data_IF_086653799998
#
_entry.id   IF_086653799998
#
_cell.length_a   1.000
_cell.length_b   1.000
_cell.length_c   1.000
_cell.angle_alpha   90.00
_cell.angle_beta   90.00
_cell.angle_gamma   90.00
#
_symmetry.space_group_name_H-M   'P 1'
#
loop_
_entity.id
_entity.type
_entity.pdbx_description
1 polymer ?
#
# COMPACT_ATOMS: atom_id res chain seq x y z
N UNK A 1 -52.22 10.98 73.65
CA UNK A 1 -50.40 11.83 73.14
C UNK A 1 -50.05 10.55 72.48
N UNK A 2 -49.66 11.00 71.41
CA UNK A 2 -49.40 9.77 70.21
C UNK A 2 -48.77 10.55 69.04
N UNK A 3 -47.12 10.68 69.16
CA UNK A 3 -46.31 11.33 68.27
C UNK A 3 -46.40 10.64 66.85
N UNK A 4 -46.32 11.40 65.92
CA UNK A 4 -46.07 11.56 64.82
C UNK A 4 -44.17 11.29 64.37
N UNK A 5 -44.34 10.96 63.57
CA UNK A 5 -43.04 10.44 62.21
C UNK A 5 -43.29 9.87 60.85
N UNK A 6 -43.53 11.26 59.83
CA UNK A 6 -43.25 10.86 58.19
C UNK A 6 -41.98 11.11 57.66
N UNK A 7 -41.64 10.14 56.95
CA UNK A 7 -40.20 9.73 55.83
C UNK A 7 -40.83 10.00 54.96
N UNK A 8 -40.04 11.41 54.00
CA UNK A 8 -40.37 11.62 52.75
C UNK A 8 -38.94 11.06 52.42
N UNK A 9 -38.61 10.38 51.25
CA UNK A 9 -37.53 10.15 50.55
C UNK A 9 -37.51 10.93 49.24
N UNK A 10 -36.33 11.85 49.21
CA UNK A 10 -35.90 12.79 47.95
C UNK A 10 -34.80 12.10 47.45
N UNK A 11 -35.36 11.73 46.01
CA UNK A 11 -34.20 10.80 45.08
C UNK A 11 -33.30 12.29 44.60
N UNK A 12 -32.08 12.64 44.31
CA UNK A 12 -31.50 13.71 43.38
C UNK A 12 -31.34 13.27 42.39
N UNK A 13 -31.45 13.82 40.98
CA UNK A 13 -31.38 13.24 39.35
C UNK A 13 -29.83 13.57 39.45
N UNK A 14 -29.50 13.19 38.84
CA UNK A 14 -27.62 13.24 38.65
C UNK A 14 -27.25 11.93 37.73
N UNK A 15 -27.77 12.75 36.03
CA UNK A 15 -27.21 11.89 35.19
C UNK A 15 -25.82 12.09 34.91
N UNK A 16 -24.72 11.49 34.94
CA UNK A 16 -23.38 11.82 34.69
C UNK A 16 -22.94 11.46 32.89
N UNK A 17 -22.81 12.53 32.12
CA UNK A 17 -22.80 11.79 30.97
C UNK A 17 -21.38 11.64 31.24
N UNK A 18 -20.71 10.72 31.16
CA UNK A 18 -19.41 10.51 30.79
C UNK A 18 -18.89 10.59 28.88
N UNK A 19 -18.34 11.75 29.26
CA UNK A 19 -17.76 11.37 27.43
C UNK A 19 -16.26 10.53 27.25
N UNK A 20 -16.81 9.31 27.23
CA UNK A 20 -15.38 8.79 27.00
C UNK A 20 -14.67 9.37 25.27
N UNK A 21 -13.61 9.77 25.59
CA UNK A 21 -12.57 10.30 24.82
C UNK A 21 -12.50 9.19 24.06
N UNK A 22 -11.72 9.48 22.79
CA UNK A 22 -11.10 8.09 21.64
C UNK A 22 -9.95 8.07 22.05
N UNK A 23 -9.87 6.80 22.62
CA UNK A 23 -8.14 6.45 22.64
C UNK A 23 -7.12 6.78 21.86
N UNK A 24 -5.96 7.12 21.98
CA UNK A 24 -5.20 7.77 21.20
C UNK A 24 -4.53 6.53 20.04
N UNK A 25 -4.56 6.68 19.01
CA UNK A 25 -4.15 5.79 18.04
C UNK A 25 -2.47 5.49 17.90
N UNK A 26 -2.17 3.86 18.37
CA UNK A 26 -0.77 3.67 18.26
C UNK A 26 -0.37 3.90 16.79
N UNK A 27 0.57 5.17 17.02
CA UNK A 27 1.35 5.59 16.39
C UNK A 27 2.13 3.92 15.52
N UNK A 28 1.96 3.44 14.24
CA UNK A 28 2.93 2.46 13.13
C UNK A 28 3.32 2.98 11.69
N UNK A 29 4.39 3.60 12.04
CA UNK A 29 4.68 4.15 10.15
C UNK A 29 6.07 3.83 10.28
N UNK A 30 6.78 2.99 9.33
CA UNK A 30 8.23 3.24 8.99
C UNK A 30 8.67 4.58 8.29
N UNK A 31 9.47 5.20 8.79
CA UNK A 31 10.11 6.36 8.46
C UNK A 31 11.58 5.95 7.89
N UNK A 32 11.94 6.36 6.63
CA UNK A 32 12.80 6.01 5.75
C UNK A 32 13.07 7.45 5.32
N UNK A 33 14.59 7.92 5.51
CA UNK A 33 15.70 8.68 5.42
C UNK A 33 15.53 8.54 3.61
N UNK A 34 15.56 9.50 3.30
CA UNK A 34 16.01 9.53 1.44
C UNK A 34 17.42 9.96 1.17
N UNK A 35 17.95 9.12 0.84
CA UNK A 35 19.30 9.69 0.04
C UNK A 35 19.60 11.05 -0.36
N UNK A 36 20.00 11.98 -0.28
CA UNK A 36 20.16 13.47 -0.99
C UNK A 36 20.46 13.57 -2.01
N UNK A 37 19.78 14.19 -2.70
CA UNK A 37 19.55 14.38 -4.34
C UNK A 37 21.02 15.37 -4.79
N UNK A 38 22.28 14.77 -5.12
CA UNK A 38 22.99 15.68 -5.89
C UNK A 38 22.47 16.71 -7.18
N UNK A 39 22.81 17.85 -6.67
CA UNK A 39 22.51 18.82 -7.62
C UNK A 39 22.85 18.45 -9.62
N UNK A 40 21.96 18.75 -10.87
CA UNK A 40 22.90 18.45 -11.97
C UNK A 40 23.64 19.45 -12.11
N UNK A 41 24.59 18.64 -13.36
CA UNK A 41 25.31 19.27 -13.47
C UNK A 41 25.31 20.33 -15.03
N UNK A 42 25.34 21.04 -14.64
CA UNK A 42 25.55 22.21 -16.12
C UNK A 42 25.65 21.76 -17.70
N UNK A 43 24.87 20.94 -17.98
CA UNK A 43 25.85 21.00 -19.70
C UNK A 43 25.79 21.99 -20.30
N UNK A 44 26.71 22.62 -21.25
CA UNK A 44 26.47 23.69 -22.32
C UNK A 44 26.17 23.39 -23.42
N UNK A 45 25.02 24.56 -23.31
CA UNK A 45 24.73 24.31 -25.03
C UNK A 45 25.90 24.56 -26.02
N UNK A 46 26.22 24.07 -27.14
CA UNK A 46 26.72 24.38 -28.68
C UNK A 46 25.63 24.14 -29.27
N UNK A 47 25.33 25.77 -29.98
CA UNK A 47 24.69 26.04 -31.36
C UNK A 47 24.97 24.94 -32.35
N UNK A 48 23.99 24.02 -33.10
CA UNK A 48 24.12 23.82 -34.83
C UNK A 48 22.66 22.95 -35.58
N UNK A 49 22.32 24.31 -36.08
CA UNK A 49 21.24 24.56 -36.53
C UNK A 49 21.55 22.78 -38.31
N UNK A 50 20.88 22.52 -38.05
CA UNK A 50 20.55 21.17 -39.69
C UNK A 50 19.04 20.44 -39.53
N UNK A 51 18.14 21.26 -40.05
CA UNK A 51 17.05 20.65 -40.00
C UNK A 51 17.08 19.50 -41.23
N UNK A 52 16.58 18.33 -40.78
CA UNK A 52 16.46 17.30 -41.67
C UNK A 52 14.38 16.73 -41.25
N UNK A 53 14.11 17.17 -42.46
CA UNK A 53 12.61 16.80 -42.54
C UNK A 53 12.68 14.88 -42.70
N UNK A 54 11.84 14.47 -41.28
CA UNK A 54 11.91 12.97 -41.78
C UNK A 54 10.22 13.03 -41.65
N UNK A 55 9.71 12.62 -42.93
CA UNK A 55 8.12 12.44 -43.35
C UNK A 55 8.40 11.19 -42.46
N UNK A 56 6.96 10.78 -41.71
CA UNK A 56 6.86 9.60 -41.16
C UNK A 56 5.16 9.29 -41.52
N UNK A 57 5.11 8.45 -41.95
CA UNK A 57 3.62 8.18 -42.52
C UNK A 57 3.43 7.13 -41.79
N UNK A 58 2.31 7.40 -41.16
CA UNK A 58 2.13 5.93 -40.04
C UNK A 58 1.60 4.77 -40.69
N UNK A 59 1.85 3.79 -40.24
CA UNK A 59 1.90 2.66 -40.90
C UNK A 59 0.48 1.59 -40.36
N UNK A 60 -0.23 1.22 -41.23
CA UNK A 60 -1.41 0.74 -40.38
C UNK A 60 -1.13 0.12 -38.98
N UNK A 61 -1.52 0.29 -38.01
CA UNK A 61 -2.26 -1.00 -36.62
C UNK A 61 -2.51 -2.28 -36.55
N UNK A 62 -1.82 -2.96 -36.94
CA UNK A 62 -2.80 -4.27 -36.76
C UNK A 62 -3.55 -4.20 -35.90
N UNK A 63 -4.94 -5.29 -35.83
CA UNK A 63 -5.22 -5.46 -35.37
C UNK A 63 -5.33 -5.82 -34.19
N UNK A 64 -6.00 -5.37 -33.06
CA UNK A 64 -5.83 -5.71 -31.40
C UNK A 64 -5.41 -6.84 -31.06
N UNK A 65 -4.10 -7.70 -31.13
CA UNK A 65 -3.79 -9.21 -30.33
C UNK A 65 -4.68 -9.56 -29.45
N UNK A 66 -5.76 -10.73 -29.12
CA UNK A 66 -6.44 -10.61 -27.58
C UNK A 66 -5.56 -11.08 -26.36
N UNK A 67 -5.59 -10.36 -25.73
CA UNK A 67 -4.71 -10.75 -24.76
C UNK A 67 -5.39 -11.64 -23.42
N UNK A 68 -5.09 -12.72 -23.76
CA UNK A 68 -5.29 -13.35 -22.79
C UNK A 68 -5.00 -13.54 -21.57
N UNK A 69 -5.82 -12.61 -20.66
CA UNK A 69 -5.52 -12.27 -19.25
C UNK A 69 -6.03 -13.74 -18.29
N UNK A 70 -4.42 -13.95 -18.05
CA UNK A 70 -4.39 -15.11 -17.01
C UNK A 70 -4.65 -15.19 -15.91
N UNK A 71 -5.41 -15.50 -15.42
CA UNK A 71 -6.28 -15.17 -13.98
C UNK A 71 -5.50 -15.89 -13.17
N UNK A 72 -4.70 -14.70 -11.97
CA UNK A 72 -3.75 -15.79 -11.38
C UNK A 72 -4.58 -15.72 -10.15
N UNK A 73 -4.15 -17.09 -9.32
CA UNK A 73 -4.90 -17.38 -8.37
C UNK A 73 -3.78 -17.02 -6.60
N UNK A 74 -4.08 -16.75 -5.53
CA UNK A 74 -3.60 -16.52 -4.72
C UNK A 74 -2.53 -17.80 -4.35
N UNK A 75 -2.93 -19.22 -4.54
CA UNK A 75 -1.73 -20.00 -4.55
C UNK A 75 -0.87 -20.05 -5.34
N UNK A 76 -1.05 -19.66 -6.42
CA UNK A 76 0.39 -18.78 -7.65
C UNK A 76 1.23 -18.15 -7.24
N UNK A 77 0.23 -16.90 -6.95
CA UNK A 77 1.00 -15.29 -6.24
C UNK A 77 2.21 -15.73 -4.74
N UNK A 78 1.77 -16.85 -3.98
CA UNK A 78 2.13 -17.52 -2.48
C UNK A 78 3.18 -18.62 -2.52
N UNK A 79 3.01 -19.33 -3.93
CA UNK A 79 3.92 -20.73 -4.22
C UNK A 79 5.39 -20.21 -3.87
N UNK A 80 5.97 -21.15 -3.29
CA UNK A 80 7.36 -21.09 -2.90
C UNK A 80 7.92 -19.95 -1.92
N UNK A 81 6.92 -19.95 -0.93
CA UNK A 81 7.59 -19.23 0.37
C UNK A 81 7.79 -18.19 0.20
N UNK A 82 9.17 -17.92 0.52
CA UNK A 82 10.35 -17.08 0.52
C UNK A 82 10.52 -16.57 -1.39
N UNK A 83 10.50 -17.53 -1.98
CA UNK A 83 10.66 -17.13 -2.80
C UNK A 83 9.42 -17.05 -4.01
N UNK A 84 8.31 -16.54 -3.70
CA UNK A 84 6.95 -16.19 -4.19
C UNK A 84 7.08 -15.23 -4.97
N UNK A 85 6.39 -15.13 -5.78
CA UNK A 85 6.18 -13.52 -6.24
C UNK A 85 5.49 -12.15 -5.24
N UNK A 86 5.15 -12.66 -4.55
CA UNK A 86 4.31 -11.73 -3.58
C UNK A 86 5.50 -11.43 -2.36
N UNK A 87 6.36 -12.13 -2.25
CA UNK A 87 7.59 -12.42 -1.06
C UNK A 87 9.13 -11.30 -2.10
N UNK A 88 8.82 -11.60 -3.32
CA UNK A 88 9.76 -10.76 -4.73
C UNK A 88 9.00 -9.26 -4.22
N UNK A 89 8.20 -9.05 -4.55
CA UNK A 89 7.25 -7.55 -4.91
C UNK A 89 7.29 -7.41 -3.66
N UNK A 90 6.89 -7.25 -2.72
CA UNK A 90 6.25 -7.04 -1.42
C UNK A 90 7.74 -7.17 -0.97
N UNK A 91 8.77 -7.68 -0.65
CA UNK A 91 10.43 -7.38 -0.52
C UNK A 91 10.96 -6.59 -1.00
N UNK A 92 10.57 -6.12 -2.59
CA UNK A 92 11.04 -5.23 -3.12
C UNK A 92 10.73 -3.53 -2.74
N UNK A 93 9.45 -3.69 -2.57
CA UNK A 93 8.47 -2.37 -1.92
C UNK A 93 9.14 -2.01 -0.49
N UNK A 94 9.63 -2.59 0.25
CA UNK A 94 10.23 -2.63 1.65
C UNK A 94 11.64 -2.46 1.53
N UNK A 95 12.00 -2.70 0.27
CA UNK A 95 13.82 -2.66 -0.26
C UNK A 95 14.20 -3.68 0.79
N UNK A 96 13.87 -4.76 1.09
CA UNK A 96 14.59 -5.80 2.01
C UNK A 96 15.16 -6.84 0.55
N UNK A 97 14.65 -6.69 -0.73
CA UNK A 97 14.81 -7.53 -1.60
C UNK A 97 15.17 -6.30 -3.03
N UNK A 98 15.68 -7.16 -4.00
CA UNK A 98 15.79 -6.77 -5.31
C UNK A 98 14.70 -7.11 -6.22
N UNK A 99 14.45 -6.65 -7.39
CA UNK A 99 13.16 -7.23 -8.16
C UNK A 99 13.47 -8.36 -8.63
N UNK A 100 14.55 -8.68 -8.97
CA UNK A 100 14.67 -10.03 -9.28
C UNK A 100 14.76 -10.97 -8.07
N UNK A 101 14.30 -10.60 -6.86
CA UNK A 101 14.00 -11.70 -5.75
C UNK A 101 15.38 -12.12 -5.13
N UNK A 102 16.76 -10.94 -5.38
CA UNK A 102 17.90 -11.09 -4.32
C UNK A 102 17.53 -10.30 -3.25
N UNK A 103 18.47 -10.82 -2.19
CA UNK A 103 18.28 -10.03 -0.58
C UNK A 103 19.05 -9.05 -0.31
N UNK A 104 18.91 -8.32 -0.09
CA UNK A 104 19.89 -6.50 0.16
C UNK A 104 20.09 -6.77 2.03
N UNK A 105 20.91 -5.98 1.89
CA UNK A 105 21.67 -6.17 3.92
C UNK A 105 19.99 -6.29 4.59
N UNK A 106 18.96 -5.33 4.39
CA UNK A 106 18.10 -5.53 5.25
C UNK A 106 17.05 -6.60 5.30
N UNK A 107 17.40 -7.25 4.67
CA UNK A 107 16.48 -8.97 4.81
C UNK A 107 17.15 -9.50 6.03
N UNK A 108 18.30 -9.32 6.11
CA UNK A 108 19.09 -10.18 7.58
C UNK A 108 19.10 -9.06 8.57
N UNK A 109 18.60 -8.08 8.79
CA UNK A 109 18.20 -7.35 9.91
C UNK A 109 18.21 -5.67 9.88
N UNK A 110 17.38 -4.90 10.30
CA UNK A 110 17.71 -3.42 10.31
C UNK A 110 16.70 -3.16 11.45
N UNK A 111 17.15 -1.90 11.99
CA UNK A 111 16.10 -0.91 12.84
C UNK A 111 16.02 0.13 12.32
N UNK A 112 14.41 -0.17 12.52
CA UNK A 112 13.24 1.21 12.33
C UNK A 112 14.14 2.70 12.75
N UNK A 113 14.04 3.56 12.10
CA UNK A 113 14.47 4.79 13.27
C UNK A 113 13.54 5.46 13.76
N UNK A 114 11.82 5.09 13.27
CA UNK A 114 10.94 5.57 13.59
C UNK A 114 10.61 5.00 14.85
N UNK A 115 10.30 4.04 14.63
CA UNK A 115 9.78 3.04 16.25
C UNK A 115 11.42 2.06 17.03
N UNK A 116 12.76 1.94 16.63
CA UNK A 116 13.64 1.75 17.26
C UNK A 116 13.61 -0.10 17.05
N UNK A 117 12.86 -0.35 16.54
CA UNK A 117 12.39 -1.84 16.50
C UNK A 117 13.52 -2.51 15.48
N UNK A 118 13.52 -3.98 15.81
CA UNK A 118 14.30 -4.68 14.49
C UNK A 118 13.44 -5.77 13.64
N UNK A 119 13.59 -5.58 12.28
CA UNK A 119 13.26 -5.99 11.23
C UNK A 119 13.51 -6.89 10.63
N UNK A 120 13.25 -7.95 10.49
CA UNK A 120 13.52 -9.50 9.49
C UNK A 120 12.64 -10.09 8.47
N UNK A 121 13.79 -10.43 7.71
CA UNK A 121 12.74 -11.00 6.08
C UNK A 121 12.87 -9.93 5.30
N UNK A 122 12.18 -10.47 4.32
CA UNK A 122 11.72 -10.10 2.98
C UNK A 122 10.33 -8.80 3.17
N UNK A 123 9.86 -9.02 4.32
CA UNK A 123 8.78 -7.92 4.86
C UNK A 123 8.72 -6.98 6.53
N UNK A 124 9.93 -7.29 6.25
CA UNK A 124 10.54 -6.36 7.56
C UNK A 124 9.27 -6.66 8.75
N UNK A 125 9.90 -7.96 9.21
CA UNK A 125 8.59 -8.51 10.16
C UNK A 125 9.14 -7.91 11.63
N UNK A 126 8.46 -7.45 12.67
CA UNK A 126 8.79 -6.85 13.64
C UNK A 126 8.03 -7.80 15.19
N UNK A 127 7.71 -8.74 14.83
CA UNK A 127 6.77 -9.55 16.12
C UNK A 127 7.82 -10.62 16.74
N UNK A 128 9.02 -10.43 16.45
CA UNK A 128 9.77 -11.82 17.24
C UNK A 128 9.96 -13.36 16.33
N UNK A 129 11.36 -13.42 15.21
CA UNK A 129 11.40 -14.36 15.09
C UNK A 129 12.92 -14.37 14.95
N UNK A 130 13.26 -15.95 14.98
CA UNK A 130 14.88 -16.29 15.56
C UNK A 130 15.57 -16.21 13.76
N UNK A 131 14.97 -16.00 12.43
CA UNK A 131 15.48 -15.89 11.71
C UNK A 131 14.99 -14.81 10.41
N UNK A 132 15.28 -14.46 9.28
CA UNK A 132 14.55 -14.16 8.11
C UNK A 132 13.52 -14.75 7.70
N UNK A 133 13.85 -16.23 7.65
CA UNK A 133 13.07 -17.27 6.66
C UNK A 133 11.95 -17.36 7.99
N UNK A 134 12.24 -17.56 9.22
CA UNK A 134 11.16 -17.86 9.61
C UNK A 134 10.01 -16.44 9.83
N UNK A 135 10.73 -15.21 9.55
CA UNK A 135 9.70 -13.77 9.66
C UNK A 135 8.96 -14.01 8.81
N UNK A 136 9.41 -14.33 7.61
CA UNK A 136 8.71 -14.82 6.09
C UNK A 136 7.41 -15.69 6.32
N UNK A 137 8.17 -16.64 6.50
CA UNK A 137 6.96 -17.47 6.90
C UNK A 137 5.81 -17.61 7.88
N UNK A 138 5.63 -16.32 8.82
CA UNK A 138 4.66 -15.90 9.86
C UNK A 138 4.14 -15.05 8.81
N UNK A 139 4.88 -13.80 8.23
CA UNK A 139 4.18 -12.81 7.72
C UNK A 139 3.62 -13.37 6.31
N UNK A 140 3.99 -14.43 5.40
CA UNK A 140 2.93 -15.07 4.60
C UNK A 140 1.89 -15.26 5.46
N UNK A 141 1.92 -16.17 5.83
CA UNK A 141 0.93 -16.61 6.24
C UNK A 141 -0.65 -15.44 6.78
N UNK A 142 -0.12 -14.30 7.54
CA UNK A 142 -0.66 -13.48 7.35
C UNK A 142 -1.14 -12.33 6.53
N UNK A 143 -0.36 -12.25 5.23
CA UNK A 143 -0.27 -12.12 4.44
C UNK A 143 -2.04 -12.32 3.49
N UNK A 144 -1.51 -13.98 3.11
CA UNK A 144 -2.39 -15.00 2.58
C UNK A 144 -3.66 -14.57 2.99
N UNK A 145 -4.10 -14.16 4.29
CA UNK A 145 -5.40 -14.01 5.03
C UNK A 145 -5.54 -13.10 4.65
N UNK A 146 -5.19 -11.68 4.49
CA UNK A 146 -5.44 -10.10 4.27
C UNK A 146 -5.66 -10.34 2.62
N UNK A 147 -4.65 -11.16 1.51
CA UNK A 147 -5.04 -11.01 0.67
C UNK A 147 -6.62 -11.55 0.32
N UNK A 148 -6.89 -12.57 0.63
CA UNK A 148 -8.41 -13.39 0.31
C UNK A 148 -9.31 -12.40 1.11
N UNK A 149 -8.97 -11.57 2.24
CA UNK A 149 -10.10 -10.80 2.76
C UNK A 149 -10.27 -9.42 1.61
N UNK A 150 -8.62 -9.10 0.75
CA UNK A 150 -9.17 -7.71 -0.37
C UNK A 150 -9.59 -8.50 -1.43
N UNK A 151 -9.81 -9.69 -1.67
CA UNK A 151 -10.35 -10.49 -2.79
C UNK A 151 -11.69 -10.21 -2.59
N UNK A 152 -12.19 -10.78 -1.26
CA UNK A 152 -13.63 -10.69 -1.07
C UNK A 152 -14.28 -9.27 -1.11
N UNK A 153 -13.24 -8.25 -0.92
CA UNK A 153 -13.64 -6.78 -1.12
C UNK A 153 -13.87 -6.51 -2.42
N UNK A 154 -12.95 -6.66 -3.00
CA UNK A 154 -13.21 -6.57 -4.60
C UNK A 154 -14.19 -6.95 -5.30
N UNK A 155 -14.63 -8.28 -4.88
CA UNK A 155 -15.94 -9.20 -5.77
C UNK A 155 -16.75 -8.55 -4.80
N UNK A 156 -17.04 -7.88 -3.60
CA UNK A 156 -18.28 -7.40 -3.79
C UNK A 156 -18.84 -5.77 -4.19
N UNK A 157 -16.86 -5.46 -4.36
CA UNK A 157 -17.61 -3.89 -5.53
C UNK A 157 -17.79 -4.55 -6.87
N UNK A 158 -17.65 -6.09 -7.68
CA UNK A 158 -17.90 -6.21 -8.83
C UNK A 158 -16.44 -5.85 -9.22
N UNK A 159 -14.96 -5.72 -8.94
CA UNK A 159 -13.96 -5.33 -9.29
C UNK A 159 -13.13 -6.72 -9.74
N UNK A 160 -12.55 -7.04 -10.86
CA UNK A 160 -11.66 -7.86 -11.31
C UNK A 160 -10.42 -7.05 -10.88
N UNK A 161 -9.29 -7.86 -10.22
CA UNK A 161 -8.26 -6.89 -9.84
C UNK A 161 -7.15 -6.99 -10.85
N UNK A 162 -6.40 -6.60 -11.51
CA UNK A 162 -5.31 -6.97 -12.14
C UNK A 162 -4.23 -7.31 -10.98
N UNK A 163 -3.42 -8.05 -12.04
CA UNK A 163 -1.85 -8.78 -10.89
C UNK A 163 -1.20 -7.32 -10.34
N UNK A 164 -0.90 -6.43 -11.03
CA UNK A 164 -0.41 -5.19 -10.22
C UNK A 164 -1.25 -4.67 -9.19
N UNK A 165 -2.65 -4.21 -9.22
CA UNK A 165 -3.20 -3.72 -8.25
C UNK A 165 -3.45 -4.95 -6.70
N UNK A 166 -3.63 -6.15 -7.24
CA UNK A 166 -3.54 -7.32 -5.83
C UNK A 166 -2.35 -7.49 -5.35
N UNK A 167 -0.85 -7.47 -6.16
CA UNK A 167 0.26 -7.05 -5.43
C UNK A 167 0.18 -5.89 -4.65
N UNK A 168 -0.15 -4.82 -5.13
CA UNK A 168 -0.27 -3.45 -4.56
C UNK A 168 -1.19 -3.27 -3.47
N UNK A 169 -2.12 -4.46 -3.54
CA UNK A 169 -3.04 -3.97 -2.19
C UNK A 169 -2.61 -5.07 -0.85
N UNK A 170 -1.77 -6.22 -1.49
CA UNK A 170 -0.99 -6.94 -0.59
C UNK A 170 0.30 -6.43 0.24
N UNK A 171 0.88 -5.86 -0.56
CA UNK A 171 1.81 -4.72 -0.56
C UNK A 171 1.27 -3.23 0.73
N UNK A 172 0.56 -2.93 0.47
CA UNK A 172 -0.37 -2.00 1.05
C UNK A 172 -0.76 -2.23 2.48
N UNK A 173 -1.25 -4.07 2.63
CA UNK A 173 -1.70 -4.48 3.74
C UNK A 173 -0.67 -5.06 4.38
N UNK A 174 0.97 -5.35 4.53
CA UNK A 174 1.59 -5.20 4.57
C UNK A 174 2.46 -3.93 5.43
N UNK A 175 2.05 -2.95 4.51
CA UNK A 175 3.03 -1.42 5.15
C UNK A 175 1.62 -1.05 6.67
N UNK A 176 0.49 -0.92 5.85
CA UNK A 176 -0.58 -0.35 6.64
C UNK A 176 -1.88 -1.07 6.41
N UNK A 177 -1.82 -2.12 7.65
CA UNK A 177 -3.02 -3.28 7.31
C UNK A 177 -4.40 -2.79 7.32
N UNK A 178 -5.23 -1.21 8.09
CA UNK A 178 -6.25 -0.10 8.13
C UNK A 178 -6.09 -0.37 6.85
N UNK A 179 -5.34 0.64 6.42
CA UNK A 179 -5.10 1.08 5.11
C UNK A 179 -5.40 0.83 3.72
N UNK A 180 -5.43 -0.91 4.19
CA UNK A 180 -5.32 -1.46 3.07
C UNK A 180 -6.86 -2.14 3.08
N UNK A 181 -7.25 -2.77 4.65
CA UNK A 181 -8.95 -3.90 4.77
C UNK A 181 -9.68 -3.00 5.00
N UNK A 182 -9.85 -1.78 6.11
CA UNK A 182 -11.31 -1.18 6.21
C UNK A 182 -11.64 -0.28 5.56
N UNK A 183 -11.81 0.83 5.30
CA UNK A 183 -12.56 1.60 4.54
C UNK A 183 -11.23 1.98 3.11
N UNK A 184 -10.79 1.30 2.53
CA UNK A 184 -9.25 0.87 2.09
C UNK A 184 -9.33 1.07 0.74
N UNK A 185 -7.88 0.59 0.40
CA UNK A 185 -7.74 0.39 -1.04
C UNK A 185 -8.64 0.16 -1.79
N UNK A 186 -9.63 -0.98 -2.01
CA UNK A 186 -10.53 -1.57 -2.42
C UNK A 186 -11.38 -0.54 -2.90
N UNK A 187 -11.80 -0.06 -1.61
CA UNK A 187 -13.35 1.33 -1.68
C UNK A 187 -12.75 2.53 -2.58
N UNK A 188 -11.04 2.42 -2.75
CA UNK A 188 -10.90 3.76 -3.54
C UNK A 188 -10.64 3.53 -4.78
N UNK A 189 -10.46 1.98 -5.47
CA UNK A 189 -10.71 1.44 -6.70
C UNK A 189 -11.82 1.72 -7.57
N UNK A 190 -12.43 1.14 -6.56
CA UNK A 190 -13.94 1.39 -6.69
C UNK A 190 -14.63 2.46 -6.83
N UNK A 191 -14.27 3.57 -6.40
CA UNK A 191 -14.77 5.01 -6.64
C UNK A 191 -14.31 5.67 -7.57
N UNK A 192 -12.76 4.70 -8.15
CA UNK A 192 -12.65 5.45 -9.59
C UNK A 192 -13.24 4.91 -10.39
N UNK A 193 -13.12 3.06 -10.47
CA UNK A 193 -14.04 2.28 -11.27
C UNK A 193 -15.75 3.33 -11.48
N UNK A 194 -16.38 3.64 -10.66
CA UNK A 194 -17.79 4.06 -10.32
C UNK A 194 -18.06 5.63 -11.06
N UNK A 195 -16.81 6.19 -11.14
CA UNK A 195 -16.56 7.63 -11.38
C UNK A 195 -16.54 8.26 -13.10
N UNK A 196 -18.08 6.90 -13.62
CA UNK A 196 -18.12 6.94 -15.18
C UNK A 196 -17.03 7.65 -15.76
N UNK A 197 -16.37 6.70 -16.61
CA UNK A 197 -15.53 6.42 -17.73
C UNK A 197 -14.77 7.56 -18.10
N UNK A 198 -14.75 9.05 -17.78
CA UNK A 198 -14.33 10.02 -18.23
C UNK A 198 -12.93 10.55 -17.42
N UNK A 199 -12.44 9.86 -16.56
CA UNK A 199 -11.31 10.10 -15.58
C UNK A 199 -10.41 8.80 -15.70
N UNK A 200 -10.96 7.73 -15.83
CA UNK A 200 -10.67 6.30 -16.01
C UNK A 200 -9.77 6.22 -17.50
N UNK A 201 -10.47 6.98 -18.18
CA UNK A 201 -9.38 6.82 -19.76
C UNK A 201 -8.40 7.77 -19.94
N UNK A 202 -8.09 8.42 -18.92
CA UNK A 202 -6.75 9.66 -18.72
C UNK A 202 -5.91 8.66 -17.51
N UNK A 203 -6.36 8.00 -17.22
CA UNK A 203 -5.38 8.07 -15.92
C UNK A 203 -4.81 6.83 -16.59
N UNK A 204 -3.59 6.39 -16.05
CA UNK A 204 -2.78 5.15 -16.48
C UNK A 204 -3.27 4.12 -15.43
N UNK A 205 -3.08 2.87 -15.58
CA UNK A 205 -3.08 1.52 -14.49
C UNK A 205 -2.31 2.10 -13.35
N UNK A 206 -0.60 2.21 -13.15
CA UNK A 206 0.03 3.32 -12.43
C UNK A 206 -0.82 3.61 -11.44
N UNK A 207 -1.06 5.28 -12.44
CA UNK A 207 -1.81 5.87 -11.84
C UNK A 207 -2.77 5.94 -10.65
N UNK A 208 -3.54 5.17 -11.44
CA UNK A 208 -4.77 4.39 -10.55
C UNK A 208 -4.68 3.67 -9.13
N UNK A 209 -3.46 2.57 -9.35
CA UNK A 209 -2.74 2.16 -8.36
C UNK A 209 -2.12 3.51 -6.96
N UNK A 210 -0.99 4.47 -7.73
CA UNK A 210 -0.58 5.14 -6.79
C UNK A 210 -1.99 5.89 -6.32
N UNK A 211 -2.47 6.18 -6.84
CA UNK A 211 -4.05 7.30 -6.58
C UNK A 211 -4.87 6.42 -5.26
N UNK A 212 -5.31 5.40 -5.62
CA UNK A 212 -5.85 4.37 -4.49
C UNK A 212 -5.30 4.47 -3.27
N UNK A 213 -3.92 3.90 -3.47
CA UNK A 213 -2.81 3.57 -1.89
C UNK A 213 -2.46 4.97 -1.69
N UNK A 214 -2.63 5.93 -2.08
CA UNK A 214 -2.59 7.13 -1.08
C UNK A 214 -3.85 7.66 -0.56
N UNK A 215 -4.84 7.46 -1.11
CA UNK A 215 -6.54 8.07 -0.47
C UNK A 215 -6.29 6.74 0.47
N UNK A 216 -6.13 6.16 0.84
CA UNK A 216 -6.44 4.80 1.52
C UNK A 216 -5.86 4.95 2.73
N UNK A 217 -5.13 6.26 3.05
CA UNK A 217 -4.70 6.98 4.02
C UNK A 217 -5.34 8.26 4.59
N UNK A 218 -6.74 8.06 3.89
CA UNK A 218 -7.69 9.82 3.71
C UNK A 218 -8.16 8.72 5.07
N UNK A 219 -8.40 9.30 6.17
CA UNK A 219 -9.35 8.80 6.99
C UNK A 219 -10.76 9.65 6.45
N UNK A 220 -12.06 8.94 6.70
CA UNK A 220 -13.36 9.38 5.67
C UNK A 220 -14.20 10.58 6.63
N UNK A 221 -13.63 10.07 8.24
CA UNK A 221 -14.89 10.65 8.78
C UNK A 221 -14.03 11.88 9.43
N UNK A 222 -13.29 12.52 8.86
CA UNK A 222 -12.49 13.64 9.65
C UNK A 222 -11.59 14.15 8.68
N UNK A 223 -12.00 13.56 7.15
CA UNK A 223 -10.97 14.11 6.18
C UNK A 223 -9.43 14.01 6.13
N UNK A 224 -9.05 13.59 7.09
CA UNK A 224 -7.49 13.95 7.44
C UNK A 224 -6.63 12.61 6.54
N UNK A 225 -5.63 13.14 6.60
CA UNK A 225 -4.51 12.48 6.13
C UNK A 225 -3.75 11.76 7.54
N UNK A 226 -3.92 10.34 7.56
CA UNK A 226 -3.46 9.22 8.53
C UNK A 226 -2.64 8.33 8.37
N UNK A 227 -1.54 8.92 7.80
CA UNK A 227 -0.26 8.12 7.49
C UNK A 227 0.85 8.97 8.40
N UNK A 228 1.01 9.10 9.91
CA UNK A 228 2.04 9.05 10.58
C UNK A 228 3.70 9.09 10.43
N UNK A 229 4.05 8.05 10.13
CA UNK A 229 5.04 8.04 9.57
C UNK A 229 5.80 8.28 7.80
N UNK A 230 4.86 8.52 7.31
CA UNK A 230 5.09 8.98 6.23
C UNK A 230 4.71 10.55 6.16
N UNK A 231 4.41 11.38 7.76
CA UNK A 231 4.50 12.91 7.63
C UNK A 231 3.07 13.73 7.33
N UNK A 232 2.00 12.59 7.65
CA UNK A 232 0.43 12.83 7.20
C UNK A 232 0.08 14.12 5.88
N UNK A 233 0.79 13.47 5.22
CA UNK A 233 0.71 14.92 3.64
C UNK A 233 0.48 14.18 2.28
N UNK A 234 -0.32 14.91 1.51
CA UNK A 234 -0.39 14.07 0.92
C UNK A 234 0.31 14.25 0.14
N UNK A 235 1.55 15.07 -0.40
CA UNK A 235 2.74 14.92 -1.28
C UNK A 235 3.83 13.91 -1.03
N UNK A 236 3.90 13.57 0.74
CA UNK A 236 4.91 12.79 1.06
C UNK A 236 4.12 11.27 1.42
N UNK A 237 3.03 10.63 1.15
CA UNK A 237 2.22 9.77 1.54
C UNK A 237 2.55 9.45 -0.41
N UNK A 238 2.10 10.44 -1.20
CA UNK A 238 1.82 9.98 -2.69
C UNK A 238 3.47 9.79 -2.82
N UNK A 239 3.87 10.19 -2.42
CA UNK A 239 5.61 9.98 -3.11
C UNK A 239 6.12 8.58 -2.78
N UNK A 240 6.18 8.31 -1.18
CA UNK A 240 6.50 6.95 -0.82
C UNK A 240 5.05 5.50 -1.73
N UNK A 241 3.65 5.84 -1.86
CA UNK A 241 3.51 4.77 -2.75
C UNK A 241 3.75 4.64 -4.20
N UNK A 242 4.37 5.82 -4.70
CA UNK A 242 4.51 5.60 -5.86
C UNK A 242 6.06 5.08 -6.23
N UNK A 243 6.87 4.75 -5.41
CA UNK A 243 8.07 4.97 -4.74
C UNK A 243 7.65 3.14 -4.70
N UNK A 244 6.87 2.62 -3.95
CA UNK A 244 6.36 1.24 -3.82
C UNK A 244 6.03 0.24 -4.88
N UNK A 245 5.47 1.25 -5.69
CA UNK A 245 3.89 0.70 -6.64
C UNK A 245 5.51 0.18 -7.53
N UNK A 246 6.60 1.44 -8.03
CA UNK A 246 7.06 0.88 -9.24
C UNK A 246 7.97 -0.29 -8.95
N UNK A 247 8.36 -0.44 -7.06
CA UNK A 247 9.14 -1.52 -6.87
C UNK A 247 8.17 -2.87 -7.28
N UNK A 248 7.46 -2.38 -7.14
CA UNK A 248 6.32 -4.10 -7.31
C UNK A 248 6.32 -4.11 -8.62
N UNK A 249 6.14 -3.38 -9.26
CA UNK A 249 6.03 -3.39 -10.78
C UNK A 249 7.37 -3.84 -11.48
N UNK A 250 8.60 -3.36 -10.90
CA UNK A 250 9.66 -4.17 -11.14
C UNK A 250 9.91 -5.21 -11.19
N UNK A 251 9.35 -5.97 -9.93
CA UNK A 251 9.37 -7.37 -9.33
C UNK A 251 8.55 -7.95 -10.51
N UNK A 252 7.36 -7.89 -10.82
CA UNK A 252 6.52 -8.12 -11.79
C UNK A 252 7.10 -8.20 -13.24
N UNK A 253 7.64 -7.29 -13.58
CA UNK A 253 8.56 -7.55 -15.14
C UNK A 253 9.82 -8.76 -15.03
N UNK A 254 10.50 -8.50 -13.85
CA UNK A 254 11.36 -9.62 -13.64
C UNK A 254 10.80 -10.90 -13.44
N UNK A 255 9.28 -11.24 -13.10
CA UNK A 255 8.98 -12.69 -13.11
C UNK A 255 8.65 -13.16 -14.29
N UNK A 256 8.11 -12.18 -14.79
CA UNK A 256 7.23 -12.20 -16.18
C UNK A 256 8.41 -12.85 -17.60
N UNK A 257 9.96 -12.52 -17.22
CA UNK A 257 11.15 -12.92 -18.23
C UNK A 257 11.68 -13.96 -18.04
N UNK A 258 10.98 -14.54 -16.81
CA UNK A 258 11.63 -16.11 -16.34
C UNK A 258 10.31 -17.26 -16.79
#
# INVERSE_FOLDING_TARGET
MTYRWSVHWSIPMGIVLLWAAPAPAKDIALTFDSPRAHPPQRIKNTDHNNAVSLSFAPKPQGAPVPVTQVLHTLDTLFHGGSNSLVARAVGSAEGTRTPDGGYTSAYYGHIDPGNHKWNLGSFSYQHGANSPGEADNKQLQRLYNQAIELRQQASAQQITLSLAEELNGIDLANQAPLAALDRGYINWLAKLYRRDNTNLQTMSATDRIIWARTHAFLDPDSGHWNAPGLGNTLNSIRWDQARRQQAVQQAIEMNSSR
#
